data_IF_301743956297
#
_entry.id   IF_301743956297
#
_cell.length_a   1.000
_cell.length_b   1.000
_cell.length_c   1.000
_cell.angle_alpha   90.00
_cell.angle_beta   90.00
_cell.angle_gamma   90.00
#
_symmetry.space_group_name_H-M   'P 1'
#
loop_
_entity.id
_entity.type
_entity.pdbx_description
1 polymer ?
#
# COMPACT_ATOMS: atom_id res chain seq x y z
N UNK A 1 -13.47 67.74 -40.38
CA UNK A 1 -13.47 66.90 -39.23
C UNK A 1 -13.13 65.97 -39.74
N UNK A 2 -12.17 65.04 -40.05
CA UNK A 2 -12.32 63.63 -40.66
C UNK A 2 -12.45 63.38 -38.51
N UNK A 3 -12.93 61.64 -38.17
CA UNK A 3 -12.63 60.79 -36.93
C UNK A 3 -12.27 60.28 -37.26
N UNK A 4 -10.77 60.07 -37.07
CA UNK A 4 -10.51 58.64 -37.20
C UNK A 4 -10.58 57.49 -36.11
N UNK A 5 -11.89 56.73 -36.15
CA UNK A 5 -11.67 55.79 -35.24
C UNK A 5 -10.88 54.44 -35.64
N UNK A 6 -9.34 54.75 -34.97
CA UNK A 6 -8.79 53.78 -34.81
C UNK A 6 -9.02 52.68 -33.76
N UNK A 7 -10.56 51.42 -34.67
CA UNK A 7 -10.58 50.18 -33.93
C UNK A 7 -9.40 49.48 -33.66
N UNK A 8 -9.10 49.16 -32.83
CA UNK A 8 -7.88 48.50 -32.48
C UNK A 8 -8.52 47.02 -32.34
N UNK A 9 -7.95 46.20 -33.13
CA UNK A 9 -8.77 44.69 -33.08
C UNK A 9 -8.46 44.10 -31.95
N UNK A 10 -9.25 43.67 -31.15
CA UNK A 10 -9.35 42.53 -29.84
C UNK A 10 -9.00 41.55 -30.60
N UNK A 11 -7.76 40.94 -30.28
CA UNK A 11 -7.70 39.52 -30.89
C UNK A 11 -8.37 38.59 -30.28
N UNK A 12 -9.79 37.45 -30.76
CA UNK A 12 -10.32 36.83 -29.46
C UNK A 12 -8.98 35.92 -28.95
N UNK A 13 -9.46 35.24 -27.46
CA UNK A 13 -8.83 34.41 -26.90
C UNK A 13 -8.16 33.42 -28.11
N UNK A 14 -7.09 32.72 -27.90
CA UNK A 14 -6.81 31.62 -28.58
C UNK A 14 -7.45 30.55 -28.05
N UNK A 15 -8.11 29.57 -28.34
CA UNK A 15 -8.23 28.56 -27.88
C UNK A 15 -7.51 27.29 -27.75
N UNK A 16 -6.58 27.66 -26.68
CA UNK A 16 -5.33 26.53 -27.31
C UNK A 16 -5.94 25.25 -26.53
N UNK A 17 -6.00 24.55 -27.43
CA UNK A 17 -6.48 23.10 -27.37
C UNK A 17 -5.42 22.37 -26.49
N UNK A 18 -5.48 22.20 -25.10
CA UNK A 18 -4.45 21.37 -24.26
C UNK A 18 -4.13 20.92 -24.79
N UNK A 19 -3.40 19.93 -25.68
CA UNK A 19 -2.64 18.91 -26.56
C UNK A 19 -1.62 18.59 -25.07
N UNK A 20 -1.20 19.48 -24.16
CA UNK A 20 -0.50 18.55 -22.89
C UNK A 20 -1.46 17.73 -22.03
N UNK A 21 -2.58 18.69 -21.54
CA UNK A 21 -3.43 17.73 -20.45
C UNK A 21 -3.83 16.83 -21.77
N UNK A 22 -4.61 16.43 -22.80
CA UNK A 22 -4.78 15.52 -23.19
C UNK A 22 -3.58 14.11 -23.06
N UNK A 23 -2.45 14.32 -23.63
CA UNK A 23 -0.96 13.77 -23.55
C UNK A 23 -0.82 13.28 -21.55
N UNK A 24 -1.06 14.36 -20.93
CA UNK A 24 -1.14 13.63 -19.67
C UNK A 24 -1.70 12.91 -19.20
N UNK A 25 -3.32 12.56 -19.79
CA UNK A 25 -4.27 12.06 -19.19
C UNK A 25 -3.68 10.71 -19.71
N UNK A 26 -3.45 10.85 -21.28
CA UNK A 26 -3.45 9.34 -21.60
C UNK A 26 -1.85 8.55 -20.85
N UNK A 27 -1.18 9.15 -20.34
CA UNK A 27 -0.06 8.75 -19.69
C UNK A 27 -0.46 8.19 -18.94
N UNK A 28 -1.43 8.55 -17.46
CA UNK A 28 -1.92 8.39 -16.43
C UNK A 28 -2.66 7.00 -16.83
N UNK A 29 -3.56 6.81 -17.75
CA UNK A 29 -4.06 5.89 -18.09
C UNK A 29 -4.39 4.79 -18.44
N UNK A 30 -2.25 4.79 -19.19
CA UNK A 30 -1.49 3.72 -19.30
C UNK A 30 -0.86 3.14 -17.87
N UNK A 31 -0.35 3.90 -17.40
CA UNK A 31 0.21 3.85 -16.04
C UNK A 31 -0.72 3.06 -14.79
N UNK A 32 -2.20 3.26 -14.87
CA UNK A 32 -2.95 2.40 -14.38
C UNK A 32 -3.19 1.38 -14.81
N UNK A 33 -3.42 1.15 -15.90
CA UNK A 33 -3.85 0.24 -16.84
C UNK A 33 -2.70 -0.84 -16.66
N UNK A 34 -1.40 -0.43 -17.09
CA UNK A 34 -0.37 -1.34 -16.71
C UNK A 34 -0.13 -1.83 -15.02
N UNK A 35 -0.46 -1.11 -14.30
CA UNK A 35 -0.34 -1.00 -12.48
C UNK A 35 -1.31 -2.43 -12.39
N UNK A 36 -2.58 -1.91 -12.93
CA UNK A 36 -3.91 -2.83 -12.43
C UNK A 36 -3.51 -3.77 -13.23
N UNK A 37 -3.00 -4.32 -14.47
CA UNK A 37 -2.73 -5.64 -14.76
C UNK A 37 -1.53 -6.31 -14.38
N UNK A 38 -1.00 -5.68 -13.55
CA UNK A 38 0.33 -6.16 -12.94
C UNK A 38 0.04 -6.84 -12.16
N UNK A 39 -0.71 -5.94 -10.75
CA UNK A 39 -1.34 -6.40 -10.00
C UNK A 39 -2.17 -7.11 -10.34
N UNK A 40 -3.15 -7.54 -10.89
CA UNK A 40 -4.07 -8.45 -10.94
C UNK A 40 -3.49 -10.11 -11.59
N UNK A 41 -2.36 -9.79 -12.10
CA UNK A 41 -1.67 -11.13 -12.25
C UNK A 41 -0.58 -11.81 -10.81
N UNK A 42 -0.46 -11.10 -9.75
CA UNK A 42 -0.16 -11.19 -8.76
C UNK A 42 -1.14 -11.75 -7.61
N UNK A 43 -2.53 -11.84 -7.66
CA UNK A 43 -3.22 -12.41 -7.06
C UNK A 43 -3.26 -13.88 -7.31
N UNK A 44 -2.67 -14.51 -6.14
CA UNK A 44 -3.08 -16.09 -6.44
C UNK A 44 -4.87 -16.62 -6.50
N UNK A 45 -5.22 -17.34 -7.78
CA UNK A 45 -6.77 -17.44 -7.17
C UNK A 45 -6.66 -18.05 -5.86
N UNK A 46 -7.63 -17.58 -5.14
CA UNK A 46 -8.46 -18.17 -3.59
C UNK A 46 -8.76 -19.31 -4.34
N UNK A 47 -8.21 -20.49 -4.20
CA UNK A 47 -8.21 -22.03 -3.90
C UNK A 47 -9.23 -22.01 -2.83
N UNK A 48 -9.94 -22.22 -2.66
CA UNK A 48 -10.99 -22.32 -1.32
C UNK A 48 -10.71 -24.07 -1.36
N UNK A 49 -9.37 -24.32 -0.50
CA UNK A 49 -9.16 -25.06 0.20
C UNK A 49 -7.83 -24.80 0.17
N UNK A 50 -7.46 -23.90 1.62
CA UNK A 50 -6.57 -23.90 2.22
C UNK A 50 -6.67 -25.22 3.86
N UNK A 51 -6.22 -25.86 3.10
CA UNK A 51 -6.09 -27.14 4.67
C UNK A 51 -5.25 -26.44 5.23
N UNK A 52 -5.31 -25.41 6.31
CA UNK A 52 -4.29 -24.80 7.06
C UNK A 52 -3.28 -26.03 7.10
N UNK A 53 -2.26 -25.85 6.65
CA UNK A 53 -0.83 -26.87 7.23
C UNK A 53 -1.20 -26.83 8.63
N UNK A 54 -0.16 -28.18 9.26
CA UNK A 54 0.04 -27.71 10.67
C UNK A 54 1.32 -26.64 10.97
N UNK A 55 2.04 -26.31 9.98
CA UNK A 55 2.93 -25.12 10.31
C UNK A 55 2.92 -23.90 10.43
N UNK A 56 1.32 -23.69 9.72
CA UNK A 56 0.53 -22.34 9.98
C UNK A 56 -0.30 -22.10 10.55
N UNK A 57 -0.81 -23.37 11.41
CA UNK A 57 -1.46 -23.08 12.87
C UNK A 57 -0.60 -22.78 13.75
N UNK A 58 0.84 -23.81 13.70
CA UNK A 58 1.95 -23.45 15.11
C UNK A 58 2.34 -22.22 14.97
N UNK A 59 2.67 -21.41 13.75
CA UNK A 59 2.91 -20.47 13.49
C UNK A 59 2.44 -18.97 13.81
N UNK A 60 0.39 -19.14 13.93
CA UNK A 60 -0.71 -18.42 14.88
C UNK A 60 -0.74 -18.56 15.75
N UNK A 61 -0.41 -20.02 16.34
CA UNK A 61 -0.71 -20.19 17.87
C UNK A 61 0.67 -19.68 18.84
N UNK A 62 1.65 -19.36 18.11
CA UNK A 62 3.24 -18.40 18.68
C UNK A 62 2.79 -17.20 18.67
N UNK A 63 2.41 -16.63 17.31
CA UNK A 63 2.08 -15.10 16.95
C UNK A 63 1.08 -14.97 18.58
N UNK A 64 -0.19 -15.39 18.23
CA UNK A 64 -1.15 -14.87 19.24
C UNK A 64 -0.53 -14.79 20.79
N UNK A 65 0.43 -15.95 20.82
CA UNK A 65 0.98 -15.92 22.29
C UNK A 65 1.52 -15.04 23.04
N UNK A 66 2.33 -14.12 21.57
CA UNK A 66 3.68 -12.85 21.52
C UNK A 66 3.18 -11.96 22.00
N UNK A 67 1.32 -11.72 20.80
CA UNK A 67 0.81 -10.49 20.91
C UNK A 67 0.59 -10.04 21.97
N UNK A 68 0.47 -10.61 23.14
CA UNK A 68 -0.59 -10.26 24.38
C UNK A 68 0.84 -9.37 25.03
N UNK A 69 0.62 -8.11 24.65
CA UNK A 69 1.57 -6.98 26.02
C UNK A 69 0.61 -6.28 26.91
N UNK A 70 1.15 -5.77 28.25
CA UNK A 70 0.44 -5.42 29.02
C UNK A 70 0.79 -4.13 28.70
N UNK A 71 -0.48 -3.40 28.74
CA UNK A 71 -0.55 -2.10 28.93
C UNK A 71 0.08 -1.02 30.32
N UNK A 72 0.92 -1.27 31.18
CA UNK A 72 1.07 -0.79 32.41
C UNK A 72 2.31 -0.37 32.11
N UNK A 73 2.83 1.19 32.64
CA UNK A 73 3.71 2.12 32.44
C UNK A 73 4.95 1.58 33.80
N UNK A 74 4.14 1.15 34.92
CA UNK A 74 4.99 0.59 36.46
C UNK A 74 5.83 -0.14 35.95
N UNK A 75 7.25 0.09 36.23
CA UNK A 75 8.42 -0.77 36.13
C UNK A 75 8.24 -1.95 36.51
N UNK A 76 7.67 -2.46 37.51
CA UNK A 76 7.36 -3.63 38.60
C UNK A 76 6.38 -4.58 37.45
N UNK A 77 5.30 -4.11 36.68
CA UNK A 77 4.71 -5.00 36.21
C UNK A 77 5.31 -4.99 34.80
N UNK A 78 6.45 -4.28 34.33
CA UNK A 78 6.85 -4.42 32.58
C UNK A 78 7.72 -5.44 32.99
N UNK A 79 8.96 -5.62 33.98
CA UNK A 79 9.67 -6.78 34.31
C UNK A 79 8.68 -8.25 34.84
N UNK A 80 7.19 -8.07 34.97
CA UNK A 80 6.51 -9.64 35.61
C UNK A 80 5.93 -9.77 33.78
N UNK A 81 6.37 -9.04 32.93
CA UNK A 81 5.29 -9.23 31.38
C UNK A 81 6.82 -9.80 30.75
N UNK A 82 7.86 -8.83 30.81
CA UNK A 82 9.39 -9.76 30.41
C UNK A 82 9.61 -10.92 31.17
N UNK A 83 9.08 -11.59 32.14
CA UNK A 83 9.78 -12.66 33.23
C UNK A 83 8.43 -13.78 32.61
N UNK A 84 7.25 -13.00 31.87
CA UNK A 84 6.33 -13.93 31.62
C UNK A 84 6.82 -14.36 29.96
N UNK A 85 7.07 -13.80 28.96
CA UNK A 85 7.36 -13.73 28.26
C UNK A 85 8.56 -14.85 27.53
N UNK A 86 7.22 -15.92 27.12
CA UNK A 86 8.28 -17.14 26.52
C UNK A 86 8.51 -17.01 25.25
N UNK A 87 10.20 -16.94 24.86
CA UNK A 87 10.55 -17.15 23.55
C UNK A 87 11.28 -18.25 23.02
N UNK A 88 10.23 -19.49 23.75
CA UNK A 88 11.40 -20.59 23.30
C UNK A 88 11.08 -21.59 21.94
N UNK A 89 9.79 -20.81 21.04
CA UNK A 89 9.10 -21.37 20.54
C UNK A 89 9.99 -20.19 19.08
N UNK A 90 10.45 -19.46 19.43
CA UNK A 90 10.95 -18.36 18.37
C UNK A 90 12.06 -19.35 16.89
N UNK A 91 12.74 -19.97 17.37
CA UNK A 91 13.54 -20.47 16.51
C UNK A 91 12.90 -21.38 15.45
N UNK A 92 11.70 -21.98 15.89
CA UNK A 92 10.74 -22.54 15.02
C UNK A 92 10.14 -21.98 13.52
N UNK A 93 10.22 -20.68 13.88
CA UNK A 93 10.00 -19.24 12.33
C UNK A 93 10.86 -19.26 11.36
N UNK A 94 12.08 -18.80 12.24
CA UNK A 94 13.20 -18.39 11.16
C UNK A 94 14.33 -19.26 10.69
N UNK A 95 13.60 -20.60 10.57
CA UNK A 95 14.09 -21.98 9.64
C UNK A 95 13.82 -21.45 8.33
N UNK A 96 12.96 -20.76 8.26
CA UNK A 96 12.40 -21.00 7.05
C UNK A 96 12.52 -19.68 6.06
N UNK A 97 13.68 -18.55 6.60
CA UNK A 97 13.55 -17.34 5.95
C UNK A 97 15.66 -17.40 5.62
N UNK A 98 15.27 -18.54 4.73
CA UNK A 98 16.50 -18.18 3.62
C UNK A 98 16.75 -16.99 2.37
N UNK A 99 17.75 -16.10 2.96
CA UNK A 99 18.26 -15.05 1.36
C UNK A 99 18.87 -15.97 0.52
#
# INVERSE_FOLDING_TARGET
MDQNINTGTQMPPEEKNSTGSIISIIVIVLVLAFGAYYFMKQVPAVTETGTVTSAEMQSDSVISSLSTQGTSTDLTDIQKDLDATNLSGLDAGLGDITF
#
